data_IF_497066009242
#
_entry.id   IF_497066009242
#
_cell.length_a   1.000
_cell.length_b   1.000
_cell.length_c   1.000
_cell.angle_alpha   90.00
_cell.angle_beta   90.00
_cell.angle_gamma   90.00
#
_symmetry.space_group_name_H-M   'P 1'
#
loop_
_entity.id
_entity.type
_entity.pdbx_description
1 polymer ?
#
# COMPACT_ATOMS: atom_id res chain seq x y z
N UNK A 1 -8.06 28.34 15.61
CA UNK A 1 -7.55 27.66 14.18
C UNK A 1 -9.07 27.58 14.02
N UNK A 2 -9.68 28.02 12.52
CA UNK A 2 -10.90 27.53 11.32
C UNK A 2 -10.02 26.62 10.72
N UNK A 3 -11.13 25.18 11.19
CA UNK A 3 -10.82 23.97 10.29
C UNK A 3 -10.94 24.68 9.01
N UNK A 4 -9.65 23.97 8.08
CA UNK A 4 -10.29 23.78 6.71
C UNK A 4 -11.71 23.28 6.21
N UNK A 5 -12.09 24.10 4.86
CA UNK A 5 -13.48 23.31 4.98
C UNK A 5 -12.89 21.77 3.69
N UNK A 6 -13.68 20.67 4.63
CA UNK A 6 -13.51 19.31 4.24
C UNK A 6 -13.64 19.10 2.99
N UNK A 7 -13.27 18.56 1.87
CA UNK A 7 -13.45 18.49 0.43
C UNK A 7 -14.73 17.39 0.34
N UNK A 8 -15.01 18.16 -0.94
CA UNK A 8 -16.53 17.22 -0.50
C UNK A 8 -15.93 15.86 -1.33
N UNK A 9 -16.46 14.83 -0.48
CA UNK A 9 -15.92 13.34 -0.57
C UNK A 9 -16.63 12.38 -1.88
N UNK A 10 -17.93 13.29 -2.27
CA UNK A 10 -18.50 12.80 -3.89
C UNK A 10 -17.28 13.24 -5.39
N UNK A 11 -16.90 14.56 -4.89
CA UNK A 11 -15.94 15.02 -6.06
C UNK A 11 -14.54 14.36 -6.01
N UNK A 12 -13.98 14.23 -4.81
CA UNK A 12 -12.83 13.15 -4.27
C UNK A 12 -13.21 11.86 -4.95
N UNK A 13 -14.21 11.13 -4.89
CA UNK A 13 -14.62 9.96 -5.70
C UNK A 13 -14.16 9.75 -6.79
N UNK A 14 -15.14 10.77 -7.37
CA UNK A 14 -15.06 10.69 -9.34
C UNK A 14 -14.00 10.98 -9.38
N UNK A 15 -12.77 11.76 -9.09
CA UNK A 15 -11.82 12.25 -9.25
C UNK A 15 -10.51 10.37 -9.60
N UNK A 16 -10.66 9.94 -8.03
CA UNK A 16 -9.88 8.83 -8.29
C UNK A 16 -10.76 7.85 -9.42
N UNK A 17 -11.74 7.87 -9.52
CA UNK A 17 -12.60 6.72 -10.16
C UNK A 17 -11.83 7.11 -11.46
N UNK A 18 -11.93 8.28 -11.94
CA UNK A 18 -11.57 8.84 -13.62
C UNK A 18 -9.67 8.72 -13.56
N UNK A 19 -9.20 8.20 -12.67
CA UNK A 19 -7.98 7.67 -12.63
C UNK A 19 -7.59 6.46 -13.47
N UNK A 20 -6.89 6.41 -14.87
CA UNK A 20 -6.04 5.38 -15.32
C UNK A 20 -5.10 4.41 -14.38
N UNK A 21 -5.88 3.10 -14.34
CA UNK A 21 -5.71 2.29 -14.08
C UNK A 21 -3.91 2.16 -14.19
N UNK A 22 -3.33 1.95 -15.30
CA UNK A 22 -1.88 1.98 -15.21
C UNK A 22 -1.05 3.30 -14.68
N UNK A 23 -1.63 4.25 -15.10
CA UNK A 23 -0.97 5.25 -14.18
C UNK A 23 -1.08 5.06 -12.27
N UNK A 24 -2.40 4.72 -11.86
CA UNK A 24 -2.53 4.50 -10.22
C UNK A 24 -1.42 3.20 -10.30
N UNK A 25 -1.44 2.04 -10.89
CA UNK A 25 -0.60 0.87 -10.37
C UNK A 25 1.33 1.62 -10.63
N UNK A 26 1.69 2.77 -11.26
CA UNK A 26 3.11 3.03 -11.61
C UNK A 26 2.73 3.85 -9.98
N UNK A 27 2.02 4.70 -9.29
CA UNK A 27 1.60 5.55 -8.32
C UNK A 27 2.03 4.30 -7.45
N UNK A 28 1.37 3.30 -6.99
CA UNK A 28 1.42 2.60 -6.07
C UNK A 28 2.88 2.07 -5.95
N UNK A 29 3.38 1.12 -7.35
CA UNK A 29 4.48 0.81 -7.02
C UNK A 29 5.85 1.80 -6.91
N UNK A 30 5.51 2.77 -7.21
CA UNK A 30 6.62 3.68 -6.95
C UNK A 30 6.66 4.09 -5.69
N UNK A 31 5.77 4.04 -5.11
CA UNK A 31 5.22 4.67 -3.55
C UNK A 31 6.08 3.57 -2.49
N UNK A 32 5.76 2.44 -3.17
CA UNK A 32 5.94 1.32 -1.91
C UNK A 32 7.63 0.45 -2.27
N UNK A 33 8.28 1.03 -3.05
CA UNK A 33 9.49 0.61 -3.72
C UNK A 33 10.31 1.43 -3.94
N UNK A 34 10.07 2.80 -3.45
CA UNK A 34 10.80 3.72 -3.39
C UNK A 34 12.04 3.54 -2.32
N UNK A 35 13.18 3.36 -2.97
CA UNK A 35 14.51 2.07 -2.13
C UNK A 35 15.17 3.26 -1.00
N UNK A 36 13.95 4.99 -0.60
CA UNK A 36 14.11 5.75 0.44
C UNK A 36 13.24 5.58 1.76
N UNK A 37 11.96 5.83 0.79
CA UNK A 37 11.08 6.13 1.62
C UNK A 37 9.54 5.20 1.65
N UNK A 38 10.07 4.29 1.02
CA UNK A 38 9.01 2.89 0.60
C UNK A 38 8.35 2.17 2.26
N UNK A 39 7.58 1.12 1.99
CA UNK A 39 7.24 0.41 3.12
C UNK A 39 8.55 -0.66 3.15
N UNK A 40 8.56 -0.65 4.63
CA UNK A 40 9.95 -1.45 5.59
C UNK A 40 9.59 -3.03 4.83
N UNK A 41 8.19 -3.19 5.06
CA UNK A 41 8.12 -4.64 4.34
C UNK A 41 7.80 -5.66 2.94
N UNK A 42 7.54 -3.92 1.95
CA UNK A 42 7.88 -4.57 0.89
C UNK A 42 9.04 -4.42 0.49
N UNK A 43 10.22 -3.12 0.57
CA UNK A 43 11.56 -2.91 0.66
C UNK A 43 12.21 -4.46 0.84
N UNK A 44 11.67 -5.18 2.34
CA UNK A 44 12.76 -6.35 2.62
C UNK A 44 12.16 -7.92 1.64
N UNK A 45 10.93 -7.55 1.17
CA UNK A 45 10.30 -8.46 -0.12
C UNK A 45 11.32 -8.21 -1.56
N UNK A 46 11.40 -6.97 -1.63
CA UNK A 46 11.65 -6.68 -3.13
C UNK A 46 13.04 -7.60 -4.03
N UNK A 47 13.90 -7.92 -2.98
CA UNK A 47 15.44 -8.65 -3.14
C UNK A 47 14.67 -10.49 -3.38
N UNK A 48 13.43 -10.65 -2.72
CA UNK A 48 13.27 -12.10 -3.09
C UNK A 48 12.27 -12.43 -4.28
N UNK A 49 12.31 -11.38 -5.38
CA UNK A 49 11.39 -11.37 -6.11
C UNK A 49 12.53 -12.09 -7.29
N UNK A 50 11.82 -12.81 -8.38
CA UNK A 50 12.62 -13.18 -9.61
C UNK A 50 12.62 -12.05 -10.30
N UNK A 51 11.79 -10.56 -9.99
CA UNK A 51 11.96 -9.57 -10.99
C UNK A 51 12.05 -8.22 -9.98
N UNK A 52 12.56 -6.82 -10.67
CA UNK A 52 12.03 -5.55 -9.82
C UNK A 52 10.44 -5.27 -10.22
N UNK A 53 10.78 -5.31 -8.89
CA UNK A 53 8.81 -4.68 -8.83
C UNK A 53 8.70 -3.16 -9.29
N UNK A 54 9.59 -2.00 -9.81
CA UNK A 54 9.18 -1.22 -10.37
C UNK A 54 9.01 -1.08 -12.03
N UNK A 55 9.50 -2.61 -13.01
CA UNK A 55 9.13 -2.75 -14.00
C UNK A 55 7.87 -3.14 -14.59
N UNK A 56 6.69 -3.05 -13.14
CA UNK A 56 5.22 -3.29 -12.98
C UNK A 56 4.81 -1.85 -13.59
N UNK A 57 4.36 -1.82 -14.59
CA UNK A 57 3.84 -0.67 -15.29
C UNK A 57 2.50 -0.46 -15.67
N UNK A 58 1.78 -1.57 -15.70
CA UNK A 58 0.48 -1.82 -15.50
C UNK A 58 -0.16 -2.59 -14.97
N UNK A 59 -1.87 -2.04 -14.60
CA UNK A 59 -2.19 -2.96 -14.00
C UNK A 59 -2.44 -4.70 -13.89
N UNK A 60 -2.26 -4.96 -15.51
CA UNK A 60 -2.42 -6.64 -15.59
C UNK A 60 -1.74 -7.15 -14.91
N UNK A 61 -0.33 -6.96 -14.88
CA UNK A 61 0.96 -7.17 -14.66
C UNK A 61 1.23 -7.37 -12.99
N UNK A 62 -0.07 -6.90 -12.20
CA UNK A 62 0.01 -7.12 -10.64
C UNK A 62 0.05 -8.38 -10.47
N UNK A 63 -0.42 -9.36 -11.51
CA UNK A 63 -0.69 -10.44 -11.29
C UNK A 63 0.73 -11.37 -10.75
N UNK A 64 2.26 -10.77 -11.25
CA UNK A 64 3.71 -11.32 -10.93
C UNK A 64 3.99 -11.62 -9.71
N UNK A 65 3.14 -10.44 -9.05
CA UNK A 65 3.68 -10.58 -7.29
C UNK A 65 2.63 -11.85 -6.36
N UNK A 66 2.02 -12.53 -7.38
CA UNK A 66 0.84 -13.54 -6.85
C UNK A 66 0.54 -13.39 -5.55
N UNK A 67 -0.62 -14.26 -4.87
CA UNK A 67 -1.36 -14.10 -3.74
C UNK A 67 -0.60 -13.70 -2.35
N UNK A 68 -0.90 -12.41 -1.74
CA UNK A 68 -0.83 -12.22 -0.67
C UNK A 68 -0.30 -13.21 0.35
N UNK A 69 0.82 -13.13 1.48
CA UNK A 69 0.69 -14.94 2.46
C UNK A 69 -0.16 -14.27 3.72
N UNK A 70 -0.97 -14.39 3.55
CA UNK A 70 -2.33 -13.71 4.72
C UNK A 70 -1.72 -14.33 6.31
N UNK A 71 -0.55 -15.21 6.32
CA UNK A 71 -0.71 -15.47 7.31
C UNK A 71 0.61 -14.94 8.08
N UNK A 72 1.23 -13.79 7.12
CA UNK A 72 2.49 -13.52 7.42
C UNK A 72 1.87 -11.83 8.32
N UNK A 73 0.78 -11.26 8.19
CA UNK A 73 0.09 -10.07 8.72
C UNK A 73 -0.04 -11.24 10.31
N UNK A 74 -0.20 -11.74 10.48
CA UNK A 74 -0.22 -12.63 11.95
C UNK A 74 1.13 -11.91 13.34
N UNK A 75 2.05 -11.50 12.39
CA UNK A 75 3.52 -11.23 13.01
C UNK A 75 4.12 -10.88 12.47
N UNK A 76 3.90 -9.67 11.69
CA UNK A 76 4.40 -8.14 11.16
C UNK A 76 3.57 -7.44 11.74
N UNK A 77 4.76 -6.42 12.09
CA UNK A 77 4.30 -5.26 12.63
C UNK A 77 3.71 -4.38 11.71
N UNK A 78 2.26 -3.67 12.18
CA UNK A 78 1.62 -2.95 11.00
C UNK A 78 2.19 -2.00 10.29
N UNK A 79 3.17 -1.35 11.53
CA UNK A 79 3.62 -0.15 11.18
C UNK A 79 4.60 -0.16 10.07
N UNK A 80 5.01 -1.27 9.41
CA UNK A 80 6.54 -2.05 8.38
C UNK A 80 5.46 -1.72 6.99
N UNK A 81 4.20 -1.78 7.05
CA UNK A 81 3.43 -2.27 6.07
C UNK A 81 3.50 -0.41 5.29
N UNK A 82 3.03 0.61 6.22
CA UNK A 82 3.19 1.78 5.63
C UNK A 82 4.25 3.05 5.58
N UNK A 83 4.88 3.39 3.93
CA UNK A 83 5.51 3.76 3.92
C UNK A 83 6.27 4.81 5.11
N UNK A 84 7.72 4.87 4.68
CA UNK A 84 8.31 5.51 5.12
C UNK A 84 8.25 7.29 4.93
N UNK A 85 7.66 7.64 3.63
CA UNK A 85 7.34 8.80 3.42
C UNK A 85 6.45 9.51 4.48
N UNK A 86 5.16 8.59 5.45
CA UNK A 86 4.41 9.02 5.91
C UNK A 86 5.31 9.27 7.12
N UNK A 87 4.67 10.35 8.02
CA UNK A 87 4.77 11.79 8.85
C UNK A 87 5.01 10.75 10.37
N UNK A 88 5.60 11.06 10.73
CA UNK A 88 6.06 10.19 12.26
C UNK A 88 5.74 10.95 13.63
N UNK A 89 5.17 10.90 14.91
CA UNK A 89 4.71 9.44 14.67
C UNK A 89 3.53 8.84 14.11
N UNK A 90 2.78 8.15 13.56
CA UNK A 90 1.61 7.17 12.72
C UNK A 90 0.86 8.03 13.51
N UNK A 91 0.07 8.61 12.44
CA UNK A 91 -1.79 8.72 13.01
C UNK A 91 -2.74 7.97 12.18
N UNK A 92 -2.92 7.09 13.08
CA UNK A 92 -3.95 6.12 12.17
C UNK A 92 -4.64 5.20 13.38
N UNK A 93 -5.18 3.82 12.72
CA UNK A 93 -5.67 2.89 13.29
C UNK A 93 -5.42 1.91 12.88
N UNK A 94 -5.19 0.46 13.49
CA UNK A 94 -4.52 -0.72 13.25
C UNK A 94 -6.31 -1.51 13.34
N UNK A 95 -6.47 -2.18 12.11
CA UNK A 95 -7.57 -3.35 12.03
C UNK A 95 -7.56 -4.48 11.85
N UNK A 96 -8.23 -5.43 12.81
CA UNK A 96 -7.38 -6.80 12.59
C UNK A 96 -8.80 -7.61 11.70
N UNK A 97 -8.77 -8.90 10.87
CA UNK A 97 -9.93 -9.56 10.40
C UNK A 97 -10.59 -10.15 11.34
N UNK A 98 -11.60 -10.62 11.20
CA UNK A 98 -12.72 -11.48 12.13
C UNK A 98 -11.95 -12.95 12.78
N UNK A 99 -10.98 -13.60 12.03
CA UNK A 99 -10.27 -14.35 12.36
C UNK A 99 -11.45 -16.02 12.10
N UNK A 100 -11.89 -15.84 11.67
CA UNK A 100 -12.61 -17.18 11.32
C UNK A 100 -12.02 -18.39 10.70
N UNK A 101 -10.53 -18.30 10.66
CA UNK A 101 -10.02 -19.22 9.75
C UNK A 101 -8.55 -19.19 10.72
N UNK A 102 -8.77 -18.84 12.04
CA UNK A 102 -7.48 -18.95 12.75
C UNK A 102 -7.18 -17.48 13.36
N UNK A 103 -6.18 -17.48 14.01
CA UNK A 103 -5.84 -16.18 15.09
C UNK A 103 -5.83 -14.70 14.15
N UNK A 104 -6.39 -13.58 14.99
CA UNK A 104 -6.12 -12.19 13.40
C UNK A 104 -5.07 -12.34 14.00
#
# INVERSE_FOLDING_TARGET
MTAAPRADPDARIARWLDTDLDEWTRTVVRRHFDPVSGSPYWLGQAPRLDFDPRDITRYDQLGAFGPFPLDRLRHEDPADLVPLSVPRPLAGRVWDSGGTTGTP
#
